data_IF_643856817381
#
_entry.id   IF_643856817381
#
_cell.length_a   1.000
_cell.length_b   1.000
_cell.length_c   1.000
_cell.angle_alpha   90.00
_cell.angle_beta   90.00
_cell.angle_gamma   90.00
#
_symmetry.space_group_name_H-M   'P 1'
#
loop_
_entity.id
_entity.type
_entity.pdbx_description
1 polymer ?
#
# COMPACT_ATOMS: atom_id res chain seq x y z
N UNK A 1 -2.56 7.65 -4.45
CA UNK A 1 -1.21 8.15 -3.01
C UNK A 1 -1.96 9.19 -2.39
N UNK A 2 -2.97 8.95 -2.27
CA UNK A 2 -3.90 9.96 -1.10
C UNK A 2 -3.30 9.84 0.12
N UNK A 3 -2.98 8.11 0.55
CA UNK A 3 -2.45 7.72 2.00
C UNK A 3 -1.11 8.35 2.38
N UNK A 4 -0.46 8.53 1.35
CA UNK A 4 1.14 8.97 1.35
C UNK A 4 1.74 10.49 1.26
N UNK A 5 1.99 10.67 2.56
CA UNK A 5 2.42 12.31 2.60
C UNK A 5 3.88 12.33 2.72
N UNK A 6 4.18 13.39 2.08
CA UNK A 6 6.03 13.45 1.89
C UNK A 6 6.38 13.65 0.55
N UNK A 7 7.06 14.65 -0.04
CA UNK A 7 7.74 14.39 -1.35
C UNK A 7 8.13 13.13 -1.88
N UNK A 8 9.61 12.91 -0.84
CA UNK A 8 10.13 11.89 -0.38
C UNK A 8 9.75 10.48 -0.67
N UNK A 9 8.70 10.88 0.47
CA UNK A 9 8.11 9.15 0.61
C UNK A 9 7.23 8.65 0.10
N UNK A 10 6.81 9.90 -1.07
CA UNK A 10 5.78 9.37 -2.40
C UNK A 10 6.91 9.29 -3.33
N UNK A 11 7.98 9.97 -3.41
CA UNK A 11 8.43 9.53 -4.51
C UNK A 11 8.87 7.67 -4.14
N UNK A 12 9.46 7.62 -3.34
CA UNK A 12 10.45 6.09 -3.17
C UNK A 12 9.40 5.33 -2.86
N UNK A 13 7.94 5.31 -2.31
CA UNK A 13 6.76 4.59 -2.30
C UNK A 13 6.78 4.08 -4.13
N UNK A 14 6.46 5.18 -4.83
CA UNK A 14 6.38 5.30 -6.24
C UNK A 14 7.84 4.01 -7.11
N UNK A 15 8.48 4.75 -6.47
CA UNK A 15 9.98 3.50 -6.84
C UNK A 15 9.75 2.51 -6.94
N UNK A 16 9.38 2.04 -5.68
CA UNK A 16 8.93 0.59 -5.14
C UNK A 16 7.69 -0.32 -5.61
N UNK A 17 6.95 0.39 -5.95
CA UNK A 17 6.11 -0.06 -6.82
C UNK A 17 6.23 -0.62 -8.00
N UNK A 18 6.91 0.36 -8.80
CA UNK A 18 7.69 -0.37 -9.89
C UNK A 18 8.71 -1.02 -10.15
N UNK A 19 9.43 -1.02 -9.45
CA UNK A 19 10.81 -1.92 -8.95
C UNK A 19 9.57 -4.10 -8.79
N UNK A 20 8.45 -3.73 -8.21
CA UNK A 20 8.06 -4.97 -8.01
C UNK A 20 6.91 -5.06 -9.12
N UNK A 21 6.45 -4.23 -9.51
CA UNK A 21 5.85 -4.66 -11.10
C UNK A 21 6.82 -4.98 -11.99
N UNK A 22 7.83 -4.59 -12.30
CA UNK A 22 8.89 -5.39 -12.70
C UNK A 22 9.41 -6.86 -12.66
N UNK A 23 9.77 -7.19 -11.47
CA UNK A 23 9.84 -8.66 -10.75
C UNK A 23 8.44 -9.33 -11.18
N UNK A 24 7.17 -9.04 -10.50
CA UNK A 24 5.97 -9.92 -11.21
C UNK A 24 6.01 -10.34 -12.81
N UNK A 25 6.24 -9.14 -13.77
CA UNK A 25 6.25 -9.77 -14.77
C UNK A 25 7.60 -10.78 -15.34
N UNK A 26 8.62 -10.62 -14.43
CA UNK A 26 9.66 -11.28 -15.05
C UNK A 26 9.17 -13.25 -14.19
N UNK A 27 8.68 -12.71 -13.08
CA UNK A 27 8.27 -14.10 -12.75
C UNK A 27 6.71 -14.96 -13.04
N UNK A 28 6.16 -13.63 -13.65
CA UNK A 28 4.56 -14.44 -13.95
C UNK A 28 5.08 -15.44 -15.42
N UNK A 29 5.72 -15.34 -16.25
CA UNK A 29 6.36 -16.87 -16.91
C UNK A 29 6.45 -17.79 -16.38
N UNK A 30 7.42 -17.67 -15.46
CA UNK A 30 7.92 -19.27 -14.90
C UNK A 30 7.28 -19.86 -14.01
N UNK A 31 6.18 -19.63 -13.74
CA UNK A 31 4.98 -20.57 -12.83
C UNK A 31 4.48 -21.35 -13.90
N UNK A 32 4.06 -21.05 -15.15
CA UNK A 32 3.37 -22.10 -16.26
C UNK A 32 4.41 -23.18 -16.86
N UNK A 33 4.47 -23.76 -16.13
CA UNK A 33 5.38 -24.93 -16.42
C UNK A 33 4.97 -25.39 -17.66
N UNK A 34 5.91 -26.09 -18.56
CA UNK A 34 5.30 -26.79 -20.07
C UNK A 34 5.07 -28.07 -19.96
N UNK A 35 5.61 -28.86 -18.46
CA UNK A 35 5.43 -30.41 -18.03
C UNK A 35 3.88 -30.90 -17.86
N UNK A 36 3.12 -29.38 -17.54
CA UNK A 36 2.03 -29.22 -16.59
C UNK A 36 0.59 -29.04 -17.96
N UNK A 37 1.31 -28.90 -19.28
CA UNK A 37 0.15 -28.43 -20.30
C UNK A 37 -1.03 -29.62 -20.51
N UNK A 38 -2.26 -29.37 -20.65
CA UNK A 38 -2.35 -28.36 -21.46
C UNK A 38 -3.07 -27.51 -19.79
N UNK A 39 -3.57 -28.21 -18.86
CA UNK A 39 -4.23 -27.77 -17.55
C UNK A 39 -2.94 -26.73 -16.53
N UNK A 40 -1.69 -26.72 -17.03
CA UNK A 40 -1.17 -25.32 -16.01
C UNK A 40 -1.75 -25.67 -14.40
N UNK A 41 -1.46 -26.57 -13.77
CA UNK A 41 -2.49 -26.13 -12.60
C UNK A 41 -1.45 -25.69 -11.19
N UNK A 42 -0.09 -25.99 -11.77
CA UNK A 42 0.71 -24.72 -10.56
C UNK A 42 0.40 -23.00 -11.06
N UNK A 43 0.63 -23.04 -12.23
CA UNK A 43 0.22 -21.59 -12.59
C UNK A 43 -1.11 -20.70 -12.04
N UNK A 44 -1.77 -21.51 -12.16
CA UNK A 44 -3.40 -21.21 -11.82
C UNK A 44 -3.13 -21.45 -10.31
N UNK A 45 -3.18 -22.34 -9.61
CA UNK A 45 -2.57 -22.17 -7.97
C UNK A 45 -1.87 -20.98 -7.77
N UNK A 46 -0.64 -20.57 -8.00
CA UNK A 46 -0.12 -19.62 -7.63
C UNK A 46 -0.84 -18.09 -7.74
N UNK A 47 -1.20 -18.37 -8.68
CA UNK A 47 -2.26 -16.70 -9.29
C UNK A 47 -2.94 -16.52 -8.30
N UNK A 48 -3.87 -17.72 -7.40
CA UNK A 48 -4.91 -17.91 -6.74
C UNK A 48 -4.18 -17.36 -5.21
N UNK A 49 -3.28 -17.98 -5.04
CA UNK A 49 -2.92 -17.67 -3.90
C UNK A 49 -1.93 -16.30 -3.69
N UNK A 50 -1.45 -15.83 -4.34
CA UNK A 50 -1.29 -14.34 -5.13
C UNK A 50 -2.42 -13.29 -4.86
N UNK A 51 -3.41 -13.71 -5.62
CA UNK A 51 -4.53 -12.48 -5.20
C UNK A 51 -5.41 -12.82 -3.71
N UNK A 52 -5.05 -14.01 -3.16
CA UNK A 52 -5.49 -13.96 -1.46
C UNK A 52 -4.71 -13.34 -1.23
N UNK A 53 -3.26 -13.56 -0.92
CA UNK A 53 -2.27 -12.38 -0.30
C UNK A 53 -2.68 -11.18 -0.43
N UNK A 54 -2.83 -10.76 -1.34
CA UNK A 54 -2.87 -9.26 -2.01
C UNK A 54 -4.29 -9.05 -1.38
N UNK A 55 -5.54 -9.72 -1.59
CA UNK A 55 -6.93 -9.10 -0.63
C UNK A 55 -6.63 -9.02 0.51
N UNK A 56 -5.69 -10.21 1.43
CA UNK A 56 -5.63 -10.14 3.15
C UNK A 56 -4.61 -8.98 3.04
N UNK A 57 -3.71 -8.56 2.24
CA UNK A 57 -2.59 -7.46 2.77
C UNK A 57 -3.68 -6.24 2.64
N UNK A 58 -4.30 -6.02 1.54
CA UNK A 58 -5.16 -4.91 1.61
C UNK A 58 -6.35 -4.59 2.57
N UNK A 59 -6.82 -5.53 2.89
CA UNK A 59 -8.03 -6.31 4.03
C UNK A 59 -7.02 -5.46 5.72
N UNK A 60 -6.21 -6.23 5.95
CA UNK A 60 -5.34 -5.58 6.92
C UNK A 60 -4.76 -3.94 6.90
N UNK A 61 -4.32 -3.44 5.64
CA UNK A 61 -4.05 -2.22 5.39
C UNK A 61 -5.37 -1.05 5.84
N UNK A 62 -6.33 -1.90 5.65
CA UNK A 62 -7.32 -0.90 5.59
C UNK A 62 -8.41 -0.82 6.94
N UNK A 63 -7.96 -2.19 7.46
CA UNK A 63 -8.18 -2.29 9.39
C UNK A 63 -7.10 -1.02 9.92
N UNK A 64 -5.94 -1.62 9.74
CA UNK A 64 -4.63 -0.50 10.32
C UNK A 64 -4.75 0.60 9.83
N UNK A 65 -5.34 1.38 8.91
CA UNK A 65 -5.95 2.73 9.04
C UNK A 65 -7.15 3.49 9.32
N UNK A 66 -8.10 2.65 9.68
CA UNK A 66 -8.80 2.69 10.52
C UNK A 66 -8.78 2.95 11.93
N UNK A 67 -8.02 1.98 12.46
CA UNK A 67 -7.14 2.04 13.59
C UNK A 67 -5.97 3.16 13.86
N UNK A 68 -5.41 3.43 13.50
CA UNK A 68 -4.45 4.56 13.23
C UNK A 68 -5.31 5.94 13.32
N UNK A 69 -6.51 6.31 12.25
CA UNK A 69 -7.47 7.72 12.25
C UNK A 69 -8.01 7.69 13.68
N UNK A 70 -8.66 6.10 14.58
CA UNK A 70 -9.08 6.21 16.02
C UNK A 70 -8.54 6.52 16.69
N UNK A 71 -7.28 6.51 16.93
CA UNK A 71 -6.33 6.35 17.82
C UNK A 71 -5.90 8.65 17.48
N UNK A 72 -5.90 8.68 16.38
CA UNK A 72 -5.44 10.31 16.11
C UNK A 72 -6.68 10.91 16.84
N UNK A 73 -8.07 10.41 16.36
CA UNK A 73 -9.44 11.34 17.06
C UNK A 73 -8.75 11.30 18.28
N UNK A 74 -8.82 10.50 18.78
CA UNK A 74 -8.72 10.74 20.43
C UNK A 74 -7.57 11.11 21.08
N UNK A 75 -5.80 11.48 19.87
CA UNK A 75 -4.90 12.30 20.32
C UNK A 75 -5.27 14.15 20.13
N UNK A 76 -5.57 14.16 18.97
CA UNK A 76 -5.52 15.39 18.05
C UNK A 76 -7.00 16.11 18.07
N UNK A 77 -7.86 15.28 18.24
CA UNK A 77 -9.66 15.57 17.82
C UNK A 77 -9.94 15.50 16.45
N UNK A 78 -11.03 16.26 16.00
CA UNK A 78 -11.49 15.63 14.62
C UNK A 78 -11.20 17.27 13.84
N UNK A 79 -11.05 18.15 14.76
CA UNK A 79 -11.01 19.57 14.16
C UNK A 79 -8.70 19.84 14.54
N UNK A 80 -8.24 19.90 13.79
CA UNK A 80 -6.83 19.68 13.69
C UNK A 80 -6.02 21.38 12.98
N UNK A 81 -6.70 22.68 13.54
CA UNK A 81 -5.91 23.98 13.20
C UNK A 81 -4.60 23.58 12.54
N UNK A 82 -3.97 23.76 11.56
CA UNK A 82 -2.64 23.90 11.03
C UNK A 82 -2.05 25.08 10.73
N UNK A 83 -1.13 25.97 10.69
CA UNK A 83 -0.48 26.66 10.43
C UNK A 83 -0.03 26.52 8.65
N UNK A 84 0.15 27.72 8.25
CA UNK A 84 0.98 27.36 6.34
C UNK A 84 2.18 26.57 6.04
N UNK A 85 3.04 26.74 7.23
CA UNK A 85 4.31 26.49 7.30
C UNK A 85 4.33 24.84 7.42
N UNK A 86 3.23 24.31 8.29
CA UNK A 86 2.99 23.17 9.01
C UNK A 86 1.66 22.26 7.78
N UNK A 87 1.52 22.97 6.80
CA UNK A 87 1.28 22.60 5.70
C UNK A 87 1.70 21.73 4.79
N UNK A 88 2.73 22.66 4.53
CA UNK A 88 4.04 22.69 3.15
C UNK A 88 4.83 21.42 3.70
N UNK A 89 5.35 21.68 4.73
CA UNK A 89 6.44 20.92 5.31
C UNK A 89 6.87 19.14 4.85
N UNK A 90 7.57 18.53 4.37
CA UNK A 90 8.13 17.04 3.86
C UNK A 90 8.07 16.58 5.09
N UNK A 91 6.94 16.56 6.02
CA UNK A 91 6.84 15.37 7.07
C UNK A 91 6.31 14.14 5.87
N UNK A 92 6.37 12.67 6.46
CA UNK A 92 5.70 11.64 6.40
C UNK A 92 4.49 11.58 6.70
N UNK A 93 3.08 10.34 6.36
CA UNK A 93 1.68 10.65 6.73
C UNK A 93 1.59 10.31 8.37
N UNK A 94 2.84 9.80 8.94
CA UNK A 94 2.63 9.13 9.95
C UNK A 94 3.60 10.70 11.03
N UNK A 95 3.86 11.37 10.88
CA UNK A 95 4.37 12.87 11.55
C UNK A 95 3.69 14.13 11.02
N UNK A 96 3.26 13.78 10.39
CA UNK A 96 2.02 14.92 9.63
C UNK A 96 0.79 15.08 10.46
N UNK A 97 0.54 15.53 11.57
CA UNK A 97 -0.59 16.29 12.32
C UNK A 97 -1.76 16.61 11.05
N UNK A 98 -3.09 16.10 12.04
CA UNK A 98 -4.30 16.40 10.65
C UNK A 98 -4.13 15.65 9.58
N UNK A 99 -3.21 15.13 9.22
CA UNK A 99 -3.33 13.84 8.70
C UNK A 99 -4.54 12.56 8.53
N UNK A 100 -5.22 12.28 7.49
CA UNK A 100 -6.37 11.13 7.87
C UNK A 100 -5.96 10.06 6.27
N UNK A 101 -6.12 8.63 6.94
CA UNK A 101 -5.98 7.82 6.01
C UNK A 101 -7.37 8.03 5.28
N UNK A 102 -6.84 8.13 3.80
CA UNK A 102 -8.67 7.06 3.18
C UNK A 102 -8.11 5.53 3.30
N UNK A 103 -9.42 5.12 3.05
CA UNK A 103 -9.91 3.74 3.05
C UNK A 103 -11.19 2.90 2.22
#
# INVERSE_FOLDING_TARGET
>A
MANVAGHTKKLTVTASIFVAYCTAMIIGPQVFLQREAPHYSTGYNSLMEFEIGAITMLAAYAIGCKMENRIRDKREGTEVTLTTEEMVEDKTDYEKRGFRYIY
#
